data_IF_705639435043
#
_entry.id   IF_705639435043
#
_cell.length_a   1.000
_cell.length_b   1.000
_cell.length_c   1.000
_cell.angle_alpha   90.00
_cell.angle_beta   90.00
_cell.angle_gamma   90.00
#
_symmetry.space_group_name_H-M   'P 1'
#
loop_
_entity.id
_entity.type
_entity.pdbx_description
1 polymer ?
#
# COMPACT_ATOMS: atom_id res chain seq x y z
N UNK A 1 4.38 -10.27 2.79
CA UNK A 1 3.89 -9.15 2.99
C UNK A 1 4.43 -8.07 4.10
N UNK A 2 4.84 -7.15 3.07
CA UNK A 2 5.45 -5.63 4.18
C UNK A 2 4.61 -4.52 3.66
N UNK A 3 4.32 -3.77 4.52
CA UNK A 3 3.75 -2.62 4.58
C UNK A 3 5.17 -1.41 4.46
N UNK A 4 4.92 -0.71 3.44
CA UNK A 4 5.99 0.47 3.56
C UNK A 4 5.45 1.91 3.52
N UNK A 5 5.86 2.68 4.54
CA UNK A 5 5.14 4.01 4.45
C UNK A 5 6.11 4.98 3.89
N UNK A 6 6.16 5.87 3.04
CA UNK A 6 6.67 7.01 2.78
C UNK A 6 8.22 7.35 2.32
N UNK A 7 8.87 6.18 1.85
CA UNK A 7 9.90 6.16 1.34
C UNK A 7 10.09 5.52 -0.20
N UNK A 8 11.43 5.59 -1.12
CA UNK A 8 10.93 4.98 -2.21
C UNK A 8 10.71 4.02 -2.37
N UNK A 9 9.67 3.15 -2.44
CA UNK A 9 9.34 2.26 -2.63
C UNK A 9 10.42 1.13 -3.16
N UNK A 10 10.73 1.34 -4.08
CA UNK A 10 12.06 -0.16 -4.62
C UNK A 10 13.40 0.15 -3.69
N UNK A 11 13.85 0.82 -2.80
CA UNK A 11 15.10 1.09 -2.20
C UNK A 11 14.82 0.30 -0.86
N UNK A 12 13.31 0.69 -0.08
CA UNK A 12 12.97 -0.07 0.93
C UNK A 12 12.71 -1.35 0.80
N UNK A 13 12.24 -2.04 -0.01
CA UNK A 13 12.27 -3.06 -0.81
C UNK A 13 13.62 -3.98 -0.95
N UNK A 14 14.17 -3.44 -1.07
CA UNK A 14 15.82 -3.67 -1.38
C UNK A 14 16.09 -3.90 0.08
N UNK A 15 16.28 -3.57 0.63
CA UNK A 15 16.66 -3.24 2.17
C UNK A 15 16.06 -4.23 3.08
N UNK A 16 14.82 -4.73 2.76
CA UNK A 16 14.16 -5.78 3.34
C UNK A 16 14.36 -7.08 2.32
N UNK A 17 14.90 -6.92 1.23
CA UNK A 17 15.07 -8.49 0.86
C UNK A 17 13.54 -8.99 -0.11
N UNK A 18 12.81 -8.07 -0.06
CA UNK A 18 11.33 -8.32 -0.42
C UNK A 18 11.26 -7.57 -2.01
N UNK A 19 10.93 -8.02 -2.59
CA UNK A 19 10.10 -7.58 -4.30
C UNK A 19 9.16 -6.96 -4.01
N UNK A 20 8.98 -5.70 -4.72
CA UNK A 20 7.94 -4.85 -4.93
C UNK A 20 6.51 -5.12 -5.13
N UNK A 21 6.06 -5.91 -5.72
CA UNK A 21 5.01 -6.69 -6.50
C UNK A 21 4.57 -7.75 -5.28
N UNK A 22 5.11 -8.03 -4.27
CA UNK A 22 4.57 -8.37 -3.02
C UNK A 22 4.50 -7.28 -1.40
N UNK A 23 4.87 -6.22 -2.19
CA UNK A 23 4.34 -5.02 -1.08
C UNK A 23 3.27 -4.32 -1.22
N UNK A 24 2.51 -4.24 -0.18
CA UNK A 24 1.29 -3.00 0.02
C UNK A 24 1.61 -1.77 0.63
N UNK A 25 1.27 -0.60 0.28
CA UNK A 25 1.92 0.13 0.38
C UNK A 25 0.59 1.41 0.79
N UNK A 26 0.77 2.32 1.63
CA UNK A 26 -0.47 2.92 2.20
C UNK A 26 0.35 4.91 2.09
N UNK A 27 -0.62 5.45 0.67
CA UNK A 27 -0.01 6.92 1.01
C UNK A 27 -0.69 7.68 0.61
N UNK A 28 -0.74 9.11 1.18
CA UNK A 28 -1.38 10.06 1.07
C UNK A 28 -1.46 11.05 -0.06
N UNK A 29 -0.65 11.04 -0.80
CA UNK A 29 -0.51 11.70 -2.16
C UNK A 29 -0.22 11.29 -3.40
N UNK A 30 -0.76 11.82 -4.73
CA UNK A 30 -0.86 11.29 -6.11
C UNK A 30 0.86 10.85 -6.18
N UNK A 31 1.86 11.90 -5.93
CA UNK A 31 3.06 11.43 -6.48
C UNK A 31 3.82 10.05 -5.50
N UNK A 32 3.16 9.81 -4.55
CA UNK A 32 3.62 8.90 -3.69
C UNK A 32 2.65 7.63 -4.35
N UNK A 33 1.47 8.07 -4.72
CA UNK A 33 0.85 7.06 -5.45
C UNK A 33 1.07 6.30 -6.35
N UNK A 34 1.29 7.43 -7.55
CA UNK A 34 2.47 6.99 -8.74
C UNK A 34 3.68 6.86 -8.62
N UNK A 35 4.29 6.75 -7.85
CA UNK A 35 5.89 6.09 -7.30
C UNK A 35 5.56 4.85 -7.23
N UNK A 36 4.71 4.21 -6.11
CA UNK A 36 4.30 2.75 -5.96
C UNK A 36 3.75 2.14 -6.83
N UNK A 37 2.94 2.59 -7.75
CA UNK A 37 2.02 2.02 -8.75
C UNK A 37 3.14 1.50 -9.96
N UNK A 38 4.19 2.66 -10.26
CA UNK A 38 4.72 2.25 -11.33
C UNK A 38 6.20 1.29 -10.46
N UNK A 39 6.43 1.13 -9.40
CA UNK A 39 6.84 -0.01 -8.80
C UNK A 39 6.93 -1.16 -8.69
N UNK A 40 5.25 -1.13 -8.80
CA UNK A 40 4.80 -2.39 -8.92
C UNK A 40 4.14 -3.04 -7.41
N UNK A 41 3.78 -1.98 -7.08
CA UNK A 41 3.48 -2.40 -5.47
C UNK A 41 1.64 -2.24 -5.51
N UNK A 42 0.84 -2.97 -4.73
CA UNK A 42 -0.51 -2.83 -4.23
C UNK A 42 -0.03 -1.42 -3.26
N UNK A 43 -1.15 -0.77 -3.75
CA UNK A 43 -1.41 0.60 -2.76
C UNK A 43 -2.51 0.79 -2.71
N UNK A 44 -2.63 1.18 -1.02
CA UNK A 44 -4.25 1.69 -0.37
C UNK A 44 -3.91 2.97 -0.11
N UNK A 45 -4.94 4.11 -0.99
CA UNK A 45 -5.00 5.50 -0.67
C UNK A 45 -4.98 5.98 0.61
N UNK A 46 -4.90 6.86 1.37
CA UNK A 46 -5.09 7.66 3.03
C UNK A 46 -5.26 8.93 3.00
N UNK A 47 -6.73 9.03 3.20
CA UNK A 47 -6.64 10.79 3.00
C UNK A 47 -6.41 11.41 1.66
N UNK A 48 -6.76 10.66 0.72
CA UNK A 48 -6.88 11.24 -1.00
C UNK A 48 -8.08 11.06 -1.75
N UNK A 49 -8.28 11.81 -2.07
CA UNK A 49 -9.54 12.27 -2.74
C UNK A 49 -9.27 12.04 -4.72
N UNK A 50 -8.19 12.01 -5.28
CA UNK A 50 -7.83 11.78 -6.43
C UNK A 50 -8.20 10.13 -6.72
N UNK A 51 -8.86 10.18 -7.89
CA UNK A 51 -9.27 8.45 -8.52
C UNK A 51 -8.08 7.97 -9.30
N UNK A 52 -7.99 6.95 -8.96
CA UNK A 52 -6.72 6.13 -9.97
C UNK A 52 -6.70 4.96 -10.33
N UNK A 53 -6.91 4.80 -11.87
CA UNK A 53 -7.50 3.39 -12.64
C UNK A 53 -5.70 2.93 -12.75
N UNK A 54 -5.85 1.68 -12.15
CA UNK A 54 -4.57 0.96 -12.27
C UNK A 54 -4.89 -0.30 -11.73
N UNK A 55 -4.45 -1.85 -11.99
CA UNK A 55 -4.80 -2.86 -11.18
C UNK A 55 -4.42 -3.59 -10.11
N UNK A 56 -2.90 -2.51 -9.96
CA UNK A 56 -2.13 -2.57 -8.35
C UNK A 56 -3.19 -1.49 -7.33
N UNK A 57 -3.56 -0.86 -7.62
CA UNK A 57 -5.27 0.24 -6.81
C UNK A 57 -5.77 -1.03 -6.07
N UNK A 58 -5.91 -0.80 -4.90
CA UNK A 58 -6.60 -1.69 -4.34
C UNK A 58 -7.89 -0.67 -3.65
N UNK A 59 -7.82 0.31 -3.60
CA UNK A 59 -8.77 1.61 -2.52
C UNK A 59 -7.84 2.58 -1.48
N UNK A 60 -9.53 3.42 -1.53
CA UNK A 60 -9.02 4.15 -0.95
C UNK A 60 -9.79 4.66 0.53
N UNK A 61 -8.91 4.84 1.78
CA UNK A 61 -10.18 5.22 3.05
C UNK A 61 -9.47 6.98 3.33
N UNK A 62 -10.32 7.53 4.26
CA UNK A 62 -10.30 8.39 4.33
C UNK A 62 -9.13 9.15 5.93
N UNK A 63 -9.39 7.62 6.85
CA UNK A 63 -8.62 7.56 7.63
C UNK A 63 -7.91 5.91 8.13
N UNK A 64 -6.56 6.76 8.40
CA UNK A 64 -5.80 5.49 9.04
C UNK A 64 -6.66 3.82 9.54
N UNK A 65 -7.28 4.72 10.85
CA UNK A 65 -8.20 4.17 11.64
C UNK A 65 -9.23 3.23 10.97
N UNK A 66 -9.46 3.60 9.70
CA UNK A 66 -10.63 2.20 9.25
C UNK A 66 -9.91 1.09 8.87
N UNK A 67 -8.63 0.99 8.57
CA UNK A 67 -8.03 -0.15 8.33
C UNK A 67 -7.79 -1.23 9.47
N UNK A 68 -8.40 -2.30 9.57
CA UNK A 68 -8.65 -3.35 10.35
C UNK A 68 -7.43 -4.31 10.32
N UNK A 69 -6.38 -4.78 11.01
CA UNK A 69 -5.75 -6.32 10.36
C UNK A 69 -6.37 -7.28 11.53
N UNK A 70 -6.72 -8.22 10.85
CA UNK A 70 -6.81 -9.51 11.50
C UNK A 70 -5.76 -10.61 11.45
N UNK A 71 -5.25 -11.07 12.56
CA UNK A 71 -4.33 -12.25 11.65
C UNK A 71 -4.69 -13.61 12.92
N UNK A 72 -4.99 -14.33 11.95
CA UNK A 72 -5.17 -15.52 12.29
C UNK A 72 -3.68 -16.84 11.52
N UNK A 73 -4.13 -17.91 12.26
CA UNK A 73 -3.56 -19.05 11.17
C UNK A 73 -2.96 -19.30 10.11
N UNK A 74 -4.01 -18.78 9.20
CA UNK A 74 -4.29 -19.11 8.19
C UNK A 74 -2.90 -17.52 7.35
N UNK A 75 -2.65 -16.51 8.24
CA UNK A 75 -2.30 -15.70 8.03
C UNK A 75 -2.75 -14.71 7.96
N UNK A 76 -2.33 -12.90 7.99
CA UNK A 76 -2.31 -11.96 7.53
C UNK A 76 -3.82 -11.48 6.92
N UNK A 77 -4.84 -11.01 7.26
CA UNK A 77 -6.01 -10.21 6.25
C UNK A 77 -6.38 -8.85 6.54
N UNK A 78 -6.32 -7.83 5.79
CA UNK A 78 -6.66 -6.50 6.10
C UNK A 78 -7.83 -5.99 5.58
N UNK A 79 -8.72 -5.57 6.26
CA UNK A 79 -9.66 -4.85 5.85
C UNK A 79 -9.90 -3.79 5.80
N UNK A 80 -11.21 -3.04 5.16
CA UNK A 80 -11.32 -1.36 5.43
C UNK A 80 -12.44 -1.69 6.03
N UNK A 81 -12.83 -0.88 7.55
CA UNK A 81 -14.24 -0.93 8.23
C UNK A 81 -14.96 0.59 8.22
#
# INVERSE_FOLDING_TARGET
MTAIFNYSESFTSEKLGVATAQCLVFKDSDSGIQSALAAGCKVISVNNQTSFVHSNFVGGVTDFTELEINVSEKGMIMGIV
#
